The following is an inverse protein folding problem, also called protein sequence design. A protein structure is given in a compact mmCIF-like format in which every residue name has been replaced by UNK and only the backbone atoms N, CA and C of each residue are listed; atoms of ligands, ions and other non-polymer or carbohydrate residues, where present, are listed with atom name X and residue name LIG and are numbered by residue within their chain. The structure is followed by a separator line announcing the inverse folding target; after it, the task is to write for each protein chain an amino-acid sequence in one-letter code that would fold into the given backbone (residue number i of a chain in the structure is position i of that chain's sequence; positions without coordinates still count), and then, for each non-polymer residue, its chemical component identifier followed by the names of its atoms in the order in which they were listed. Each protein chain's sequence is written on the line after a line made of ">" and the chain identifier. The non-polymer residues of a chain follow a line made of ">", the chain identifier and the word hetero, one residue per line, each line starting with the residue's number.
data_IF_009077854358
#
_entry.id   IF_009077854358
#
_cell.length_a   1.000
_cell.length_b   1.000
_cell.length_c   1.000
_cell.angle_alpha   90.00
_cell.angle_beta   90.00
_cell.angle_gamma   90.00
#
_symmetry.space_group_name_H-M   'P 1'
#
loop_
_entity.id
_entity.type
_entity.pdbx_description
1 polymer ?
#
# COMPACT_ATOMS: atom_id res chain seq x y z
N UNK A 1 14.08 -0.93 -27.57
CA UNK A 1 14.48 -1.60 -26.40
C UNK A 1 13.80 -0.27 -25.07
N UNK A 2 12.90 -0.97 -24.34
CA UNK A 2 12.55 -0.05 -23.74
C UNK A 2 14.13 0.70 -22.82
N UNK A 3 14.20 1.72 -22.86
CA UNK A 3 15.27 2.37 -21.81
C UNK A 3 14.93 2.22 -20.21
N UNK A 4 15.69 1.81 -19.30
CA UNK A 4 15.85 1.31 -18.17
C UNK A 4 16.48 2.87 -17.38
N UNK A 5 15.37 3.63 -16.41
CA UNK A 5 16.37 3.95 -15.71
C UNK A 5 17.09 3.54 -14.32
N UNK A 6 18.37 4.49 -14.59
CA UNK A 6 19.56 4.25 -12.87
C UNK A 6 19.76 5.53 -12.52
N UNK A 7 20.22 5.40 -11.69
CA UNK A 7 21.14 7.12 -11.01
C UNK A 7 21.94 7.80 -12.07
N UNK A 8 22.51 7.24 -12.49
CA UNK A 8 24.33 7.50 -13.37
C UNK A 8 23.92 7.56 -15.04
N UNK A 9 22.66 7.19 -14.85
CA UNK A 9 22.21 7.20 -16.57
C UNK A 9 21.42 5.67 -17.08
N UNK A 10 21.25 5.95 -18.05
CA UNK A 10 20.35 4.93 -18.59
C UNK A 10 20.65 3.67 -19.27
N UNK A 11 20.28 2.81 -19.10
CA UNK A 11 20.66 1.14 -18.74
C UNK A 11 21.79 0.52 -17.90
N UNK A 12 21.87 1.03 -16.96
CA UNK A 12 22.89 0.62 -15.58
C UNK A 12 23.80 -0.60 -15.67
N UNK A 13 24.92 -0.36 -14.67
CA UNK A 13 25.65 -1.87 -14.70
C UNK A 13 24.67 -3.18 -14.79
N UNK A 14 25.92 -4.03 -15.68
CA UNK A 14 25.65 -5.58 -15.35
C UNK A 14 25.78 -5.56 -13.97
N UNK A 15 24.21 -6.37 -13.36
CA UNK A 15 24.65 -6.52 -12.08
C UNK A 15 25.06 -8.39 -12.32
N UNK A 16 25.79 -8.63 -11.36
CA UNK A 16 25.95 -9.93 -10.72
C UNK A 16 25.32 -10.32 -9.36
N UNK A 17 24.32 -10.98 -9.54
CA UNK A 17 23.76 -11.10 -8.26
C UNK A 17 24.62 -12.38 -7.30
N UNK A 18 24.37 -12.48 -5.88
CA UNK A 18 25.64 -12.98 -5.19
C UNK A 18 24.86 -14.23 -4.61
N UNK A 19 24.38 -14.99 -6.00
CA UNK A 19 23.31 -16.04 -5.93
C UNK A 19 23.86 -17.08 -7.18
N UNK A 20 24.03 -18.13 -6.29
CA UNK A 20 24.69 -19.57 -7.54
C UNK A 20 23.59 -20.28 -7.80
N UNK A 21 22.31 -20.54 -7.40
CA UNK A 21 20.96 -21.35 -7.22
C UNK A 21 20.07 -20.51 -7.36
N UNK A 22 18.92 -20.77 -7.56
CA UNK A 22 17.82 -20.48 -8.09
C UNK A 22 16.77 -20.92 -6.62
N UNK A 23 17.29 -21.57 -5.66
CA UNK A 23 16.81 -21.66 -4.16
C UNK A 23 17.32 -20.19 -3.78
N UNK A 24 18.37 -20.31 -3.66
CA UNK A 24 18.84 -18.66 -2.69
C UNK A 24 18.08 -17.90 -2.80
N UNK A 25 17.54 -17.30 -4.04
CA UNK A 25 16.31 -16.47 -4.37
C UNK A 25 14.99 -16.04 -4.44
N UNK A 26 14.51 -17.31 -5.40
CA UNK A 26 12.73 -17.79 -5.19
C UNK A 26 12.78 -18.29 -4.09
N UNK A 27 11.79 -17.84 -3.19
CA UNK A 27 11.04 -18.01 -2.58
C UNK A 27 9.56 -18.51 -3.00
N UNK A 28 8.94 -20.26 -2.93
CA UNK A 28 8.04 -20.74 -3.65
C UNK A 28 7.10 -20.09 -2.50
N UNK A 29 6.73 -19.06 -2.93
CA UNK A 29 5.31 -18.39 -1.68
C UNK A 29 3.97 -19.37 -1.35
N UNK A 30 3.67 -20.30 -0.87
CA UNK A 30 2.10 -21.03 -0.93
C UNK A 30 1.46 -20.02 0.08
N UNK A 31 0.50 -19.80 -0.96
CA UNK A 31 -0.98 -18.37 -0.25
C UNK A 31 -1.19 -19.04 1.17
N UNK A 32 -1.04 -18.70 2.29
CA UNK A 32 -1.80 -19.21 3.45
C UNK A 32 -3.28 -18.86 3.39
N UNK A 33 -4.23 -19.55 3.84
CA UNK A 33 -5.64 -19.54 3.73
C UNK A 33 -6.00 -18.42 4.67
N UNK A 34 -6.01 -17.08 3.70
CA UNK A 34 -7.14 -15.78 3.95
C UNK A 34 -8.40 -15.96 3.40
N UNK A 35 -8.94 -14.97 3.63
CA UNK A 35 -10.05 -14.41 3.14
C UNK A 35 -10.02 -13.42 2.77
N UNK A 36 -10.62 -13.34 1.38
CA UNK A 36 -10.81 -12.00 0.71
C UNK A 36 -12.12 -11.31 0.64
N UNK A 37 -12.52 -9.91 1.27
CA UNK A 37 -13.55 -9.40 1.03
C UNK A 37 -13.18 -7.93 0.55
N UNK A 38 -14.02 -7.51 0.12
CA UNK A 38 -14.27 -6.03 -0.85
C UNK A 38 -15.18 -5.17 -0.07
N UNK A 39 -14.78 -4.38 0.26
CA UNK A 39 -15.49 -3.07 1.51
C UNK A 39 -15.48 -2.16 0.64
N UNK A 40 -16.93 -1.66 0.02
CA UNK A 40 -17.02 -0.21 -0.41
C UNK A 40 -16.71 0.95 -0.01
N UNK A 41 -16.37 2.16 0.02
CA UNK A 41 -16.14 3.48 0.58
C UNK A 41 -16.70 4.48 -0.17
N UNK A 42 -17.99 4.76 0.08
CA UNK A 42 -18.07 6.29 -0.97
C UNK A 42 -17.26 7.40 -1.12
N UNK A 43 -17.24 8.21 -1.75
CA UNK A 43 -17.05 9.32 -1.24
C UNK A 43 -17.13 10.32 -0.41
N UNK A 44 -18.25 9.85 0.20
CA UNK A 44 -18.74 10.89 1.37
C UNK A 44 -18.26 10.06 2.36
N UNK A 45 -17.99 9.02 2.55
CA UNK A 45 -17.28 7.93 3.79
C UNK A 45 -15.79 8.69 3.98
N UNK A 46 -14.60 8.45 2.55
CA UNK A 46 -14.11 9.06 2.33
C UNK A 46 -13.57 10.58 2.77
N UNK A 47 -14.33 11.50 2.43
CA UNK A 47 -14.65 12.91 2.70
C UNK A 47 -14.28 12.63 4.37
N UNK A 48 -15.75 12.11 4.85
CA UNK A 48 -15.94 12.03 6.46
C UNK A 48 -14.64 12.05 7.08
N UNK A 49 -14.25 10.80 6.68
CA UNK A 49 -12.24 10.19 7.38
C UNK A 49 -11.54 11.15 6.89
N UNK A 50 -11.11 11.70 6.06
CA UNK A 50 -10.30 13.08 5.55
C UNK A 50 -10.48 14.18 6.20
N UNK A 51 -12.03 14.68 6.59
CA UNK A 51 -12.25 15.60 7.46
C UNK A 51 -11.56 15.82 9.31
N UNK A 52 -12.12 14.45 9.05
CA UNK A 52 -11.89 13.88 10.58
C UNK A 52 -9.96 13.89 10.64
N UNK A 53 -9.41 13.17 10.07
CA UNK A 53 -8.34 13.13 9.96
C UNK A 53 -7.06 14.04 10.26
N UNK A 54 -7.65 15.05 9.23
CA UNK A 54 -7.18 16.42 9.09
C UNK A 54 -7.24 17.45 10.23
N UNK A 55 -8.60 17.29 11.05
CA UNK A 55 -8.57 18.26 12.15
C UNK A 55 -8.18 17.50 13.22
N UNK A 56 -8.01 16.45 13.75
CA UNK A 56 -7.47 15.89 14.56
C UNK A 56 -5.71 15.76 14.84
N UNK A 57 -5.24 15.81 13.76
CA UNK A 57 -3.98 16.42 13.61
C UNK A 57 -3.35 18.10 12.89
N UNK A 58 -4.88 18.72 13.21
CA UNK A 58 -4.38 20.34 13.20
C UNK A 58 -4.42 20.41 11.74
N UNK A 59 -4.35 20.09 11.09
CA UNK A 59 -3.68 20.42 9.49
C UNK A 59 -4.49 20.40 8.10
N UNK A 60 -3.88 20.51 7.38
CA UNK A 60 -4.71 20.31 6.00
C UNK A 60 -4.16 19.34 4.79
N UNK A 61 -2.88 19.07 5.15
CA UNK A 61 -1.96 18.38 4.13
C UNK A 61 -2.12 16.62 3.88
N UNK A 62 -3.24 16.24 5.12
CA UNK A 62 -3.44 14.60 4.84
C UNK A 62 -4.09 14.29 3.58
N UNK A 63 -3.95 13.48 2.81
CA UNK A 63 -4.92 13.32 1.83
C UNK A 63 -5.89 12.22 2.07
N UNK A 64 -6.77 12.20 0.79
CA UNK A 64 -7.64 11.05 1.69
C UNK A 64 -7.20 9.66 1.18
N UNK A 65 -6.33 9.08 0.28
CA UNK A 65 -5.54 8.17 0.58
C UNK A 65 -4.97 7.72 1.56
N UNK A 66 -4.29 8.41 2.28
CA UNK A 66 -3.43 8.72 3.44
C UNK A 66 -4.62 8.64 4.58
N UNK A 67 -5.87 9.42 4.43
CA UNK A 67 -6.39 8.81 5.83
C UNK A 67 -7.21 7.90 5.55
N UNK A 68 -7.56 7.09 4.10
CA UNK A 68 -8.29 6.02 4.20
C UNK A 68 -7.13 4.97 4.70
N UNK A 69 -6.12 4.63 3.95
CA UNK A 69 -5.19 3.82 4.34
C UNK A 69 -4.93 3.99 6.19
N UNK A 70 -4.67 5.30 6.92
CA UNK A 70 -4.64 5.02 8.01
C UNK A 70 -5.44 4.30 9.05
N UNK A 71 -7.19 4.52 8.63
CA UNK A 71 -7.99 3.55 8.72
C UNK A 71 -8.28 2.91 8.93
N UNK A 72 -8.05 1.91 7.86
CA UNK A 72 -7.60 0.72 7.26
C UNK A 72 -6.62 0.38 8.12
N UNK A 73 -5.53 0.51 8.33
CA UNK A 73 -4.70 0.36 9.39
C UNK A 73 -5.05 0.03 10.83
N UNK A 74 -5.41 0.99 11.09
CA UNK A 74 -6.54 0.74 12.64
C UNK A 74 -6.96 0.13 12.62
N UNK A 75 -7.94 -0.23 11.87
CA UNK A 75 -9.09 -1.35 11.98
C UNK A 75 -8.33 -2.51 11.46
N UNK A 76 -7.44 -3.22 11.22
CA UNK A 76 -7.02 -4.05 10.75
C UNK A 76 -6.40 -4.30 12.23
N UNK A 77 -5.47 -3.71 12.33
CA UNK A 77 -4.39 -3.81 14.22
C UNK A 77 -5.90 -4.15 15.08
N UNK A 78 -6.68 -3.69 15.21
CA UNK A 78 -8.00 -3.83 16.52
C UNK A 78 -8.73 -4.91 16.04
N UNK A 79 -8.56 -5.29 14.98
CA UNK A 79 -9.41 -6.71 14.43
C UNK A 79 -8.83 -7.96 14.74
N UNK A 80 -7.21 -7.67 14.40
CA UNK A 80 -5.98 -8.83 15.19
C UNK A 80 -5.73 -9.11 16.09
N UNK A 81 -6.20 -7.71 17.07
CA UNK A 81 -6.21 -8.23 18.62
C UNK A 81 -4.92 -8.29 19.17
N UNK A 82 -3.87 -7.73 18.58
CA UNK A 82 -2.64 -7.67 18.78
C UNK A 82 -2.27 -6.85 20.19
N UNK A 83 -1.28 -7.73 21.13
CA UNK A 83 -1.12 -7.11 22.36
C UNK A 83 -0.28 -5.73 22.33
N UNK A 84 -0.43 -4.87 23.38
CA UNK A 84 0.16 -3.44 22.84
C UNK A 84 1.56 -2.67 22.61
N UNK A 85 2.11 -4.09 22.72
CA UNK A 85 3.77 -3.88 22.61
C UNK A 85 3.97 -4.42 21.31
N UNK A 86 3.32 -4.84 20.60
CA UNK A 86 3.51 -5.31 19.41
C UNK A 86 3.52 -4.12 17.72
N UNK A 87 4.85 -4.11 17.73
CA UNK A 87 5.06 -3.63 16.13
C UNK A 87 4.44 -3.94 15.45
N UNK A 88 3.58 -2.75 14.64
CA UNK A 88 2.48 -3.08 13.40
C UNK A 88 3.22 -1.64 12.61
N UNK A 89 2.99 -1.99 11.21
CA UNK A 89 3.09 -0.94 9.76
C UNK A 89 1.85 -1.07 9.27
N UNK A 90 2.14 0.22 8.64
CA UNK A 90 1.38 0.11 7.16
C UNK A 90 2.36 0.93 6.43
N UNK A 91 2.36 -0.05 4.99
CA UNK A 91 3.12 0.17 3.77
C UNK A 91 2.66 0.69 2.73
N UNK A 92 3.06 1.36 2.54
CA UNK A 92 2.46 2.14 1.10
C UNK A 92 3.53 2.24 -0.05
N UNK A 93 2.69 1.43 -1.46
CA UNK A 93 3.74 1.55 -2.42
C UNK A 93 3.52 2.82 -3.47
N UNK A 94 4.41 3.66 -3.26
CA UNK A 94 4.79 4.69 -4.09
C UNK A 94 5.52 5.26 -5.56
N UNK A 95 4.77 5.86 -6.17
CA UNK A 95 5.19 6.28 -7.84
C UNK A 95 6.52 7.11 -7.54
N UNK A 96 7.33 6.65 -8.03
CA UNK A 96 8.79 7.82 -7.91
C UNK A 96 8.98 8.32 -9.01
N UNK A 97 7.77 8.47 -10.41
CA UNK A 97 8.28 8.93 -11.52
C UNK A 97 8.74 10.27 -11.68
N UNK A 98 7.40 10.76 -10.79
CA UNK A 98 6.87 12.59 -10.85
C UNK A 98 8.25 13.13 -9.18
N UNK A 99 9.17 12.07 -8.62
CA UNK A 99 9.67 12.38 -7.41
C UNK A 99 11.56 12.32 -7.78
N UNK A 100 11.64 12.09 -9.05
CA UNK A 100 12.97 12.18 -9.28
C UNK A 100 13.29 13.37 -10.02
N UNK A 101 14.28 13.79 -10.16
CA UNK A 101 14.99 15.32 -10.49
C UNK A 101 15.99 15.06 -11.50
N UNK A 102 15.73 14.69 -12.98
CA UNK A 102 15.07 15.62 -13.57
C UNK A 102 12.97 14.69 -13.54
N UNK A 103 12.15 14.37 -13.14
CA UNK A 103 11.47 13.58 -13.51
C UNK A 103 10.97 12.68 -14.33
N UNK A 104 11.04 11.21 -14.24
CA UNK A 104 10.57 10.13 -15.40
C UNK A 104 9.28 10.64 -15.96
N UNK A 105 9.03 10.17 -16.90
CA UNK A 105 7.90 10.39 -18.23
C UNK A 105 6.45 9.58 -17.31
N UNK A 106 5.61 10.34 -17.63
CA UNK A 106 4.23 9.82 -17.03
C UNK A 106 4.49 8.38 -17.77
N UNK A 107 4.43 8.43 -19.11
CA UNK A 107 4.50 6.95 -19.71
C UNK A 107 5.97 6.30 -19.69
N UNK A 108 7.13 6.41 -18.90
CA UNK A 108 8.07 5.28 -18.44
C UNK A 108 7.11 3.95 -18.20
N UNK A 109 7.57 3.17 -19.48
CA UNK A 109 7.09 1.50 -18.67
C UNK A 109 7.18 0.68 -17.92
N UNK A 110 8.83 0.96 -17.46
CA UNK A 110 9.56 0.31 -16.26
C UNK A 110 9.06 0.21 -14.80
N UNK A 111 9.49 -0.15 -14.30
CA UNK A 111 9.13 0.06 -12.14
C UNK A 111 10.06 0.35 -12.27
N UNK A 112 9.11 1.76 -11.30
CA UNK A 112 9.84 3.43 -10.66
C UNK A 112 8.92 3.39 -9.63
N UNK A 113 8.87 2.44 -8.10
CA UNK A 113 8.01 2.77 -7.31
C UNK A 113 9.14 2.28 -6.11
N UNK A 114 8.48 2.89 -4.95
CA UNK A 114 9.30 2.10 -3.64
C UNK A 114 8.16 1.88 -2.80
N UNK A 115 8.52 1.39 -1.89
CA UNK A 115 7.41 1.34 -0.60
C UNK A 115 7.91 1.74 0.59
N UNK A 116 7.16 3.02 1.05
CA UNK A 116 7.29 4.00 2.71
C UNK A 116 6.43 3.43 3.55
N UNK A 117 6.80 2.99 4.43
CA UNK A 117 6.84 2.66 5.82
C UNK A 117 6.29 3.45 6.93
N UNK A 118 5.25 3.07 7.30
CA UNK A 118 4.82 3.61 9.19
C UNK A 118 5.03 2.83 9.75
N UNK A 119 5.59 3.13 10.83
CA UNK A 119 5.54 2.18 12.14
C UNK A 119 5.50 2.54 13.26
N UNK A 120 4.96 1.42 14.39
CA UNK A 120 4.48 1.95 15.79
C UNK A 120 4.06 0.67 16.64
N UNK A 121 4.21 0.73 17.48
CA UNK A 121 3.10 -0.03 18.18
C UNK A 121 1.52 -0.56 17.96
N UNK A 122 0.67 -1.43 18.24
CA UNK A 122 -0.25 -1.62 18.26
C UNK A 122 -1.26 -0.76 19.41
N UNK A 123 -0.63 -0.63 20.68
CA UNK A 123 -1.32 0.13 21.65
C UNK A 123 -0.87 1.45 21.30
N UNK A 124 0.02 2.16 21.35
CA UNK A 124 0.43 3.54 20.41
C UNK A 124 -0.90 3.67 19.25
N UNK A 125 -0.67 2.71 18.22
CA UNK A 125 -1.57 2.85 17.05
C UNK A 125 -3.39 3.35 17.63
N UNK A 126 -3.43 2.60 18.89
CA UNK A 126 -4.82 2.03 19.33
C UNK A 126 -5.27 3.50 19.74
N UNK A 127 -4.63 3.95 20.67
CA UNK A 127 -4.38 4.95 22.02
C UNK A 127 -4.61 6.16 21.39
N UNK A 128 -4.27 6.33 20.27
CA UNK A 128 -4.50 7.84 19.42
C UNK A 128 -5.37 8.04 18.64
N UNK A 129 -6.01 8.97 17.94
CA UNK A 129 -6.96 9.03 16.96
C UNK A 129 -6.19 8.34 15.38
N UNK A 130 -7.07 8.80 14.59
CA UNK A 130 -6.93 8.29 12.94
C UNK A 130 -6.30 9.72 12.23
N UNK A 131 -6.05 11.04 12.97
CA UNK A 131 -5.28 12.05 12.56
C UNK A 131 -4.14 11.31 12.65
N UNK A 132 -3.69 11.17 14.01
CA UNK A 132 -2.24 10.62 14.34
C UNK A 132 -1.81 9.86 13.32
N UNK A 133 -2.28 8.39 13.08
CA UNK A 133 -1.75 7.40 12.51
C UNK A 133 -1.86 7.94 10.84
N UNK A 134 -2.30 8.75 10.68
CA UNK A 134 -2.53 9.69 9.16
C UNK A 134 -1.47 10.78 8.59
N UNK A 135 -0.99 11.00 9.88
CA UNK A 135 -0.14 11.64 9.94
C UNK A 135 1.27 11.14 9.82
N UNK A 136 1.43 9.67 10.40
CA UNK A 136 2.84 9.17 9.90
C UNK A 136 2.74 8.72 8.71
N UNK A 137 1.55 8.34 8.14
CA UNK A 137 1.71 7.70 6.39
C UNK A 137 2.20 9.16 5.88
N UNK A 138 1.91 10.29 6.33
CA UNK A 138 1.87 12.13 5.62
C UNK A 138 3.31 12.34 5.60
N UNK A 139 4.25 11.68 6.92
CA UNK A 139 5.73 12.02 6.98
C UNK A 139 6.15 10.82 6.06
N UNK A 140 5.76 9.88 6.36
CA UNK A 140 6.84 8.82 5.29
C UNK A 140 6.65 9.24 3.88
N UNK A 141 5.51 9.12 3.29
CA UNK A 141 5.13 9.87 1.83
C UNK A 141 5.88 11.24 1.57
N UNK A 142 5.80 12.39 2.61
CA UNK A 142 6.30 13.49 2.15
C UNK A 142 8.36 13.81 1.84
N UNK A 143 8.79 12.87 3.11
CA UNK A 143 10.33 12.20 3.44
C UNK A 143 10.82 11.61 2.17
N UNK A 144 10.03 10.98 1.37
CA UNK A 144 10.03 10.09 -0.09
C UNK A 144 10.56 10.75 -0.73
N UNK A 145 11.79 11.91 -1.06
CA UNK A 145 11.94 12.67 -1.99
C UNK A 145 13.18 11.90 -2.89
N UNK A 146 13.48 12.64 -4.39
CA UNK A 146 14.39 12.53 -5.31
C UNK A 146 15.63 11.84 -4.51
N UNK A 147 16.44 12.35 -3.48
CA UNK A 147 17.62 11.73 -2.61
C UNK A 147 17.02 10.79 -1.95
N UNK A 148 15.88 10.11 -1.32
CA UNK A 148 15.77 9.29 -0.95
C UNK A 148 15.47 7.82 -1.86
N UNK A 149 15.00 7.82 -3.12
CA UNK A 149 14.88 7.14 -4.37
C UNK A 149 16.06 6.49 -4.86
N UNK A 150 16.94 7.58 -5.16
CA UNK A 150 18.78 7.53 -5.49
C UNK A 150 19.54 6.72 -4.59
N UNK A 151 19.49 6.95 -2.90
CA UNK A 151 20.21 6.75 -2.43
C UNK A 151 19.44 4.93 -1.84
N UNK A 152 18.80 4.55 -2.23
CA UNK A 152 18.21 3.30 -2.34
C UNK A 152 19.10 2.46 -3.02
N UNK A 153 18.94 3.32 -4.46
CA UNK A 153 19.47 2.04 -5.63
C UNK A 153 20.55 2.46 -5.59
N UNK A 154 21.47 3.46 -5.24
CA UNK A 154 22.80 3.37 -5.05
C UNK A 154 23.14 2.30 -4.29
N UNK A 155 22.51 2.19 -2.73
CA UNK A 155 22.87 0.79 -2.08
C UNK A 155 22.43 -0.22 -2.49
N UNK A 156 21.51 -0.60 -2.93
CA UNK A 156 21.12 -1.90 -3.56
C UNK A 156 22.05 -2.45 -4.89
N UNK A 157 22.65 -0.90 -5.51
CA UNK A 157 23.88 -1.31 -6.24
C UNK A 157 25.08 -1.75 -5.80
N UNK A 158 25.42 -1.71 -4.62
CA UNK A 158 26.24 -1.41 -3.89
C UNK A 158 26.31 -2.69 -3.17
N UNK A 159 25.18 -3.26 -2.66
CA UNK A 159 24.63 -4.63 -2.20
C UNK A 159 23.14 -5.42 -2.70
N UNK A 160 23.15 -5.38 -4.12
CA UNK A 160 21.99 -6.13 -4.69
C UNK A 160 21.88 -7.50 -3.97
N UNK A 161 20.01 -7.32 -4.01
CA UNK A 161 19.29 -8.34 -3.17
C UNK A 161 18.16 -8.15 -3.93
N UNK A 162 17.64 -9.49 -4.37
CA UNK A 162 16.54 -10.40 -4.56
C UNK A 162 15.45 -9.73 -3.99
N UNK A 163 14.01 -8.85 -4.16
CA UNK A 163 12.99 -8.20 -3.35
C UNK A 163 12.12 -9.67 -3.14
N UNK A 164 12.25 -9.74 -2.10
CA UNK A 164 11.02 -10.93 -1.52
C UNK A 164 9.69 -9.95 -0.73
N UNK A 165 8.92 -10.55 -1.50
CA UNK A 165 7.29 -10.19 -0.60
C UNK A 165 7.54 -10.98 -0.01
N UNK A 166 7.62 -11.09 0.81
CA UNK A 166 7.56 -12.47 2.11
C UNK A 166 6.38 -12.02 3.63
N UNK A 167 5.49 -12.68 3.39
CA UNK A 167 4.77 -11.92 5.01
C UNK A 167 5.70 -12.48 5.88
N UNK A 168 6.36 -12.90 5.84
CA UNK A 168 7.20 -13.15 7.04
C UNK A 168 8.38 -12.42 7.72
N UNK A 169 8.82 -11.49 6.36
CA UNK A 169 9.81 -10.15 6.90
C UNK A 169 8.72 -8.87 7.30
N UNK A 170 7.13 -8.99 7.06
CA UNK A 170 6.64 -7.93 7.68
C UNK A 170 5.36 -8.47 8.56
N UNK A 171 5.59 -9.39 9.34
CA UNK A 171 4.52 -10.09 10.70
C UNK A 171 3.41 -8.96 10.67
N UNK A 172 2.19 -9.17 10.72
CA UNK A 172 1.30 -8.10 11.27
C UNK A 172 1.73 -6.85 10.50
N UNK A 173 1.56 -6.81 9.69
CA UNK A 173 2.03 -5.11 8.45
C UNK A 173 0.62 -5.52 7.85
N UNK A 174 0.39 -4.11 7.49
CA UNK A 174 -0.62 -3.70 6.62
C UNK A 174 0.25 -3.59 5.49
N UNK A 175 -0.29 -4.09 4.30
CA UNK A 175 0.66 -3.67 2.66
C UNK A 175 -0.52 -3.25 1.70
N UNK A 176 -0.45 -1.99 1.45
CA UNK A 176 -1.39 -1.72 0.55
C UNK A 176 -0.54 -1.21 -0.74
N UNK A 177 -0.79 -1.88 -1.34
CA UNK A 177 -0.70 -1.92 -2.95
C UNK A 177 -1.65 -1.76 -4.15
N UNK A 178 -1.10 -0.76 -5.11
CA UNK A 178 -2.51 -0.24 -6.13
C UNK A 178 -2.84 1.10 -5.37
N UNK A 179 -3.85 1.95 -6.40
CA UNK A 179 -4.17 2.84 -6.51
C UNK A 179 -5.58 3.29 -7.14
N UNK A 180 -6.08 3.97 -6.41
CA UNK A 180 -7.44 4.42 -6.58
C UNK A 180 -7.28 5.51 -7.79
N UNK A 181 -5.99 5.72 -7.61
CA UNK A 181 -5.85 6.74 -8.98
C UNK A 181 -5.75 6.10 -10.33
N UNK A 182 -5.57 4.95 -10.52
CA UNK A 182 -5.25 4.45 -11.89
C UNK A 182 -6.58 3.89 -12.66
N UNK A 183 -6.90 4.48 -13.65
CA UNK A 183 -8.04 4.70 -14.97
C UNK A 183 -8.19 3.62 -15.37
N UNK A 184 -8.61 2.00 -14.17
CA UNK A 184 -9.16 1.02 -14.14
C UNK A 184 -10.40 0.91 -15.37
N UNK A 185 -11.11 1.61 -14.74
CA UNK A 185 -12.72 1.57 -15.66
C UNK A 185 -12.68 1.86 -16.57
N UNK A 186 -11.88 3.04 -16.83
CA UNK A 186 -12.01 3.19 -18.68
C UNK A 186 -10.78 2.80 -19.30
N UNK A 187 -10.76 1.65 -19.10
CA UNK A 187 -10.47 0.84 -20.47
C UNK A 187 -11.46 -0.17 -21.02
N UNK A 188 -11.79 0.13 -21.82
CA UNK A 188 -13.23 -0.66 -22.97
C UNK A 188 -12.41 -1.06 -23.71
N UNK A 189 -13.40 -2.50 -24.54
CA UNK A 189 -12.35 -3.20 -25.35
C UNK A 189 -13.76 -4.06 -26.25
N UNK A 190 -14.77 -3.02 -26.36
CA UNK A 190 -15.87 -2.90 -26.59
C UNK A 190 -16.95 -4.02 -26.26
N UNK A 191 -16.68 -4.11 -25.21
CA UNK A 191 -17.67 -5.19 -24.22
C UNK A 191 -18.49 -4.39 -22.90
N UNK A 192 -18.25 -3.39 -23.00
CA UNK A 192 -19.01 -2.39 -22.01
C UNK A 192 -17.62 -2.10 -20.51
N UNK A 193 -18.48 -1.17 -19.61
CA UNK A 193 -17.95 -0.76 -18.74
C UNK A 193 -17.25 -2.05 -17.49
N UNK A 194 -16.06 -2.48 -17.08
CA UNK A 194 -16.15 -3.42 -16.62
C UNK A 194 -17.01 -3.77 -15.05
N UNK A 195 -17.48 -5.13 -14.88
CA UNK A 195 -18.50 -4.83 -13.66
C UNK A 195 -17.51 -4.69 -12.50
N UNK A 196 -16.45 -5.41 -12.26
CA UNK A 196 -15.70 -5.11 -10.85
C UNK A 196 -14.17 -5.10 -11.26
N UNK A 197 -13.02 -4.95 -10.14
CA UNK A 197 -12.00 -4.78 -10.08
C UNK A 197 -11.55 -5.74 -8.92
N UNK A 198 -10.83 -6.92 -9.42
CA UNK A 198 -9.97 -8.20 -8.73
C UNK A 198 -8.56 -8.25 -8.64
N UNK A 199 -7.55 -8.58 -7.97
CA UNK A 199 -6.56 -9.33 -7.68
C UNK A 199 -6.55 -10.43 -8.09
N UNK A 200 -5.56 -11.01 -8.79
CA UNK A 200 -4.93 -12.18 -9.08
C UNK A 200 -4.64 -12.89 -7.67
N UNK A 201 -4.44 -14.21 -7.86
CA UNK A 201 -4.15 -15.42 -6.70
C UNK A 201 -2.74 -15.29 -6.11
N UNK A 202 -1.77 -14.46 -6.70
CA UNK A 202 -0.43 -14.15 -6.16
C UNK A 202 -0.12 -13.45 -5.19
N UNK A 203 -0.86 -12.40 -4.85
CA UNK A 203 -0.69 -11.11 -3.87
C UNK A 203 -1.68 -11.21 -3.25
N UNK A 204 -2.20 -12.18 -2.66
CA UNK A 204 -2.83 -12.55 -1.56
C UNK A 204 -2.25 -13.60 -0.03
N UNK A 205 -2.15 -12.51 0.82
CA UNK A 205 -1.77 -12.93 2.14
C UNK A 205 -1.98 -11.89 3.61
N UNK A 206 -1.97 -12.42 4.59
CA UNK A 206 -2.40 -11.74 5.67
C UNK A 206 -2.03 -10.40 6.08
N UNK A 207 -3.06 -9.08 5.62
CA UNK A 207 -2.81 -7.82 5.51
C UNK A 207 -2.33 -7.17 4.46
N UNK A 208 -2.71 -7.55 3.48
CA UNK A 208 -2.46 -7.19 1.93
C UNK A 208 -4.01 -6.41 1.69
N UNK A 209 -3.97 -4.57 1.60
CA UNK A 209 -4.95 -4.47 0.80
C UNK A 209 -4.55 -3.63 -0.64
N UNK A 210 -5.70 -4.31 -1.40
CA UNK A 210 -5.88 -3.43 -2.44
C UNK A 210 -6.78 -2.43 -3.15
N UNK A 211 -6.97 -1.06 -3.06
CA UNK A 211 -7.62 -0.15 -3.15
C UNK A 211 -7.28 0.27 -4.89
N UNK A 212 -8.93 0.52 -5.12
CA UNK A 212 -9.21 0.02 -6.44
C UNK A 212 -10.07 1.38 -7.22
N UNK A 213 -10.34 1.79 -7.53
CA UNK A 213 -11.71 2.86 -7.88
C UNK A 213 -12.98 2.84 -7.45
N UNK A 214 -13.86 3.06 -7.29
CA UNK A 214 -15.29 2.53 -7.17
C UNK A 214 -15.87 2.89 -8.28
N UNK A 215 -16.52 1.53 -8.66
CA UNK A 215 -17.47 1.66 -10.24
C UNK A 215 -18.00 3.12 -10.13
N UNK A 216 -18.85 3.40 -9.52
CA UNK A 216 -19.20 4.39 -9.42
C UNK A 216 -18.66 5.77 -10.04
N UNK A 217 -17.29 5.76 -9.58
CA UNK A 217 -16.68 7.24 -9.85
C UNK A 217 -16.97 8.15 -8.91
N UNK A 218 -16.55 8.90 -8.85
CA UNK A 218 -16.85 10.46 -8.19
C UNK A 218 -15.57 10.36 -6.68
N UNK A 219 -14.71 9.52 -6.59
CA UNK A 219 -13.77 9.33 -5.57
C UNK A 219 -14.23 8.88 -4.60
N UNK A 220 -14.97 7.59 -4.88
CA UNK A 220 -15.44 6.48 -4.23
C UNK A 220 -14.52 5.27 -4.41
N UNK A 221 -13.73 3.97 -3.59
CA UNK A 221 -12.56 3.43 -3.49
C UNK A 221 -13.33 2.02 -2.61
N UNK A 222 -13.14 0.75 -3.85
CA UNK A 222 -13.88 -0.52 -3.59
C UNK A 222 -12.35 -0.83 -2.82
N UNK A 223 -12.14 -1.65 -1.58
CA UNK A 223 -11.15 -2.01 -1.17
C UNK A 223 -10.96 -3.47 -1.05
N UNK A 224 -10.20 -4.11 -1.50
CA UNK A 224 -9.71 -5.45 -1.09
C UNK A 224 -9.14 -5.98 -0.17
N UNK A 225 -9.48 -6.47 0.61
CA UNK A 225 -8.45 -6.82 1.82
C UNK A 225 -8.42 -8.21 2.46
N UNK A 226 -7.47 -8.96 2.59
CA UNK A 226 -7.02 -10.53 2.65
C UNK A 226 -6.46 -10.37 4.28
N UNK A 227 -7.41 -11.20 4.83
CA UNK A 227 -6.91 -11.45 6.42
C UNK A 227 -7.07 -13.17 7.00
N UNK A 228 -6.43 -13.61 7.65
CA UNK A 228 -7.07 -14.65 8.71
C UNK A 228 -8.85 -14.87 8.55
N UNK A 229 -9.00 -16.12 8.57
CA UNK A 229 -10.69 -15.97 8.75
C UNK A 229 -11.12 -15.66 10.58
N UNK A 230 -10.50 -15.57 11.37
CA UNK A 230 -10.53 -14.85 12.54
C UNK A 230 -10.52 -13.51 12.33
N UNK A 231 -9.13 -13.35 12.00
CA UNK A 231 -9.64 -11.31 11.52
C UNK A 231 -10.39 -11.15 10.51
N UNK A 232 -10.54 -11.26 9.78
CA UNK A 232 -11.51 -11.04 9.01
C UNK A 232 -13.02 -10.78 10.01
N UNK A 233 -13.59 -11.86 10.33
CA UNK A 233 -14.81 -11.90 10.72
C UNK A 233 -14.85 -10.89 12.17
N UNK A 234 -14.03 -10.71 12.53
CA UNK A 234 -13.86 -9.76 13.97
C UNK A 234 -13.42 -7.63 12.79
N UNK A 235 -12.74 -7.94 11.30
CA UNK A 235 -13.24 -6.46 10.94
C UNK A 235 -14.31 -6.53 10.64
N UNK A 236 -15.35 -7.40 9.92
CA UNK A 236 -16.88 -7.64 9.52
C UNK A 236 -17.74 -7.15 10.89
N UNK A 237 -17.58 -7.67 11.76
CA UNK A 237 -17.96 -6.97 13.36
C UNK A 237 -17.08 -6.10 13.92
N UNK A 238 -16.44 -4.81 13.42
CA UNK A 238 -16.29 -3.62 13.69
C UNK A 238 -17.22 -3.05 13.45
N UNK A 239 -17.70 -2.38 14.55
CA UNK A 239 -18.66 -0.97 14.21
C UNK A 239 -17.82 0.18 13.55
N UNK A 240 -16.92 0.93 14.39
CA UNK A 240 -16.59 1.76 13.82
C UNK A 240 -16.02 1.82 11.94
N UNK A 241 -15.68 0.28 11.75
CA UNK A 241 -15.30 0.17 10.39
C UNK A 241 -16.31 0.29 9.55
N UNK A 242 -17.47 -1.05 9.93
CA UNK A 242 -18.53 -1.26 9.20
C UNK A 242 -19.35 0.77 8.90
N UNK A 243 -19.45 1.45 10.24
CA UNK A 243 -20.00 2.60 9.72
C UNK A 243 -19.54 3.54 8.83
N UNK A 244 -18.06 2.90 8.44
CA UNK A 244 -17.35 3.93 7.09
C UNK A 244 -17.56 3.21 5.96
N UNK A 245 -18.07 1.52 5.80
CA UNK A 245 -18.43 0.84 4.98
C UNK A 245 -19.94 1.55 4.30
N UNK A 246 -20.00 1.33 3.11
CA UNK A 246 -21.55 2.04 2.47
C UNK A 246 -21.81 0.89 1.15
#
# INVERSE_FOLDING_TARGET
>A
MLERWFPDGNNGPLLTLPFTHQNEFITRFETPHVLERIFHFSAKSITKLKKRANTESNTTKISSFQSLSAFVWRSITRARRLPCEIVTCCMLAINNRSRLEPPLSPNYFGNSFQTVTAMTTAGELLDHGLGWAAWKLYQAVVNHSDKSVRGFVNDWLRSPFVYQCSPHLYPRSVIIGSSPRFNMYGNEFGLGKALTLRSGYGNKFDGKVSPYPGREGNGSVDIEICLPSFSMNALESDEEFMAAVS
#
